data_IF_936641955831
#
_entry.id   IF_936641955831
#
_cell.length_a   1.000
_cell.length_b   1.000
_cell.length_c   1.000
_cell.angle_alpha   90.00
_cell.angle_beta   90.00
_cell.angle_gamma   90.00
#
_symmetry.space_group_name_H-M   'P 1'
#
loop_
_entity.id
_entity.type
_entity.pdbx_description
1 polymer ?
#
# COMPACT_ATOMS: atom_id res chain seq x y z
N UNK A 1 -42.25 -13.48 -17.64
CA UNK A 1 -41.45 -13.77 -16.90
C UNK A 1 -40.44 -12.25 -16.99
N UNK A 2 -39.76 -11.84 -15.68
CA UNK A 2 -39.12 -10.49 -15.08
C UNK A 2 -37.69 -11.11 -15.19
N UNK A 3 -37.39 -10.31 -15.65
CA UNK A 3 -35.76 -10.64 -16.22
C UNK A 3 -35.45 -9.81 -14.96
N UNK A 4 -34.63 -10.59 -14.01
CA UNK A 4 -33.68 -9.63 -12.86
C UNK A 4 -32.60 -8.94 -13.47
N UNK A 5 -31.94 -7.70 -13.42
CA UNK A 5 -31.21 -7.01 -13.89
C UNK A 5 -30.19 -7.12 -12.47
N UNK A 6 -29.57 -8.38 -11.95
CA UNK A 6 -28.58 -7.48 -11.38
C UNK A 6 -27.38 -6.46 -11.86
N UNK A 7 -27.24 -5.58 -11.13
CA UNK A 7 -26.44 -3.98 -11.37
C UNK A 7 -25.31 -3.98 -10.29
N UNK A 8 -23.88 -4.73 -10.25
CA UNK A 8 -23.09 -4.94 -9.26
C UNK A 8 -22.64 -3.27 -9.13
N UNK A 9 -23.42 -2.25 -9.04
CA UNK A 9 -22.57 -0.87 -8.89
C UNK A 9 -21.77 -0.81 -8.01
N UNK A 10 -20.28 -0.81 -7.74
CA UNK A 10 -19.67 -0.75 -7.12
C UNK A 10 -19.62 0.29 -5.68
N UNK A 11 -19.69 -0.11 -4.73
CA UNK A 11 -19.10 0.51 -3.82
C UNK A 11 -17.88 1.92 -3.61
N UNK A 12 -18.00 2.60 -4.23
CA UNK A 12 -17.02 3.37 -4.50
C UNK A 12 -17.14 4.20 -3.43
N UNK A 13 -16.73 4.46 -2.02
CA UNK A 13 -16.81 5.28 -1.11
C UNK A 13 -15.69 6.43 -1.38
N UNK A 14 -16.42 7.19 -1.93
CA UNK A 14 -15.84 8.57 -2.65
C UNK A 14 -15.33 9.29 -1.21
N UNK A 15 -13.86 9.17 -0.86
CA UNK A 15 -13.32 9.81 0.35
C UNK A 15 -12.96 11.44 -0.05
N UNK A 16 -13.17 12.21 1.33
CA UNK A 16 -13.09 13.32 0.87
C UNK A 16 -11.55 13.77 0.49
N UNK A 17 -10.89 14.84 -0.76
CA UNK A 17 -9.91 15.27 -1.28
C UNK A 17 -9.26 16.50 -0.19
N UNK A 18 -8.42 16.55 0.64
CA UNK A 18 -7.93 17.56 0.93
C UNK A 18 -6.98 18.26 -0.14
N UNK A 19 -6.60 19.48 0.21
CA UNK A 19 -6.00 20.40 -0.59
C UNK A 19 -4.29 20.26 -0.75
N UNK A 20 -4.08 19.06 -0.48
CA UNK A 20 -2.34 18.88 -1.19
C UNK A 20 -2.31 17.93 -1.94
N UNK A 21 -3.95 16.81 -2.34
CA UNK A 21 -3.57 16.10 -3.47
C UNK A 21 -3.04 14.54 -3.14
N UNK A 22 -2.40 14.52 -2.17
CA UNK A 22 -2.29 13.39 -1.02
C UNK A 22 -3.27 12.38 -0.92
N UNK A 23 -3.63 11.70 -1.33
CA UNK A 23 -5.18 10.37 -0.74
C UNK A 23 -4.02 9.47 0.15
N UNK A 24 -4.34 10.56 1.63
CA UNK A 24 -4.28 9.62 2.77
C UNK A 24 -5.79 8.92 2.85
N UNK A 25 -5.69 8.41 1.88
CA UNK A 25 -6.77 6.79 2.38
C UNK A 25 -6.46 6.06 4.00
N UNK A 26 -6.50 6.87 4.70
CA UNK A 26 -6.65 6.03 6.31
C UNK A 26 -7.24 4.69 5.59
N UNK A 27 -6.77 3.73 5.24
CA UNK A 27 -7.25 2.01 4.87
C UNK A 27 -7.10 1.69 6.41
N UNK A 28 -7.82 1.23 6.84
CA UNK A 28 -7.81 0.47 8.16
C UNK A 28 -7.30 -1.26 7.81
N UNK A 29 -6.80 -1.61 8.91
CA UNK A 29 -6.62 -3.26 8.80
C UNK A 29 -7.09 -4.19 8.25
N UNK A 30 -8.51 -4.35 8.71
CA UNK A 30 -9.86 -4.96 8.78
C UNK A 30 -10.56 -4.27 7.49
N UNK A 31 -10.75 -3.03 6.98
CA UNK A 31 -10.75 -2.46 5.63
C UNK A 31 -9.82 -3.60 4.38
N UNK A 32 -8.64 -3.07 4.70
CA UNK A 32 -8.24 -4.45 3.80
C UNK A 32 -8.21 -5.65 3.47
N UNK A 33 -8.31 -6.09 4.75
CA UNK A 33 -8.84 -7.42 4.85
C UNK A 33 -9.80 -7.74 4.27
N UNK A 34 -10.89 -7.19 4.62
CA UNK A 34 -12.53 -7.62 4.34
C UNK A 34 -12.61 -7.32 2.65
N UNK A 35 -11.89 -6.13 1.82
CA UNK A 35 -11.47 -6.12 0.51
C UNK A 35 -10.75 -7.21 -0.02
N UNK A 36 -9.40 -7.98 0.55
CA UNK A 36 -8.82 -8.61 -0.04
C UNK A 36 -10.13 -9.93 0.24
N UNK A 37 -10.93 -10.24 1.04
CA UNK A 37 -11.98 -11.60 1.07
C UNK A 37 -12.66 -11.37 0.38
N UNK A 38 -13.34 -10.35 0.18
CA UNK A 38 -14.10 -10.20 -0.91
C UNK A 38 -13.79 -10.36 -2.52
N UNK A 39 -12.28 -10.02 -3.53
CA UNK A 39 -11.76 -9.87 -4.47
C UNK A 39 -11.75 -11.45 -4.31
N UNK A 40 -10.82 -12.56 -3.22
CA UNK A 40 -10.87 -13.84 -3.52
C UNK A 40 -11.84 -14.67 -3.63
N UNK A 41 -13.10 -13.97 -2.55
CA UNK A 41 -14.67 -14.92 -3.19
C UNK A 41 -15.12 -14.50 -4.94
N UNK A 42 -15.10 -13.18 -5.51
CA UNK A 42 -15.17 -13.03 -6.35
C UNK A 42 -14.47 -13.61 -7.59
N UNK A 43 -13.03 -13.54 -7.40
CA UNK A 43 -12.32 -14.82 -8.37
C UNK A 43 -12.79 -15.85 -8.18
N UNK A 44 -12.90 -16.72 -6.91
CA UNK A 44 -13.92 -18.12 -7.14
C UNK A 44 -14.84 -18.05 -7.93
N UNK A 45 -15.94 -17.08 -7.74
CA UNK A 45 -17.12 -16.98 -8.74
C UNK A 45 -16.74 -17.07 -10.01
N UNK A 46 -15.68 -16.06 -10.48
CA UNK A 46 -15.31 -15.82 -12.11
C UNK A 46 -14.95 -17.32 -12.64
N UNK A 47 -13.59 -18.17 -11.87
CA UNK A 47 -13.76 -19.12 -12.03
C UNK A 47 -14.87 -20.47 -12.65
N UNK A 48 -15.73 -20.35 -11.74
CA UNK A 48 -16.70 -21.23 -11.37
C UNK A 48 -17.56 -20.61 -12.13
N UNK A 49 -18.19 -19.88 -12.78
CA UNK A 49 -18.53 -19.39 -14.53
C UNK A 49 -17.52 -19.66 -15.67
N UNK A 50 -16.54 -19.11 -15.46
CA UNK A 50 -15.81 -20.18 -17.03
C UNK A 50 -15.92 -21.79 -17.09
N UNK A 51 -16.22 -22.36 -16.25
CA UNK A 51 -16.33 -23.79 -16.22
C UNK A 51 -17.77 -24.14 -16.21
N UNK A 52 -18.42 -23.00 -15.92
CA UNK A 52 -20.03 -23.70 -16.29
C UNK A 52 -20.55 -22.83 -17.87
N UNK A 53 -19.63 -21.99 -18.06
CA UNK A 53 -19.69 -21.42 -19.78
C UNK A 53 -19.19 -22.71 -20.59
N UNK A 54 -18.17 -23.07 -20.38
CA UNK A 54 -17.30 -24.17 -21.04
C UNK A 54 -18.18 -25.43 -20.61
N UNK A 55 -19.12 -25.96 -20.26
CA UNK A 55 -19.95 -27.21 -19.59
C UNK A 55 -21.00 -26.58 -20.90
N UNK A 56 -21.53 -25.66 -20.68
CA UNK A 56 -22.55 -25.32 -21.69
C UNK A 56 -22.42 -25.14 -23.23
N UNK A 57 -21.11 -24.87 -23.31
CA UNK A 57 -20.26 -24.82 -24.72
C UNK A 57 -20.55 -26.84 -25.17
N UNK A 58 -20.25 -27.73 -24.33
CA UNK A 58 -19.80 -28.74 -24.50
C UNK A 58 -21.18 -29.45 -24.76
N UNK A 59 -22.36 -29.03 -24.34
CA UNK A 59 -23.66 -29.47 -24.41
C UNK A 59 -24.54 -28.79 -25.61
N UNK A 60 -23.62 -28.02 -26.33
CA UNK A 60 -24.43 -27.38 -27.21
C UNK A 60 -25.57 -26.42 -26.75
N UNK A 61 -25.81 -25.96 -25.33
CA UNK A 61 -26.34 -25.18 -25.04
C UNK A 61 -26.25 -23.40 -25.27
N UNK A 62 -25.10 -23.19 -25.78
CA UNK A 62 -24.66 -21.88 -26.40
C UNK A 62 -23.86 -22.07 -27.37
N UNK A 63 -23.70 -21.05 -28.56
CA UNK A 63 -22.57 -21.22 -29.57
C UNK A 63 -21.24 -20.81 -29.52
N UNK A 64 -20.30 -21.32 -30.43
CA UNK A 64 -19.12 -21.46 -30.08
C UNK A 64 -18.54 -19.69 -30.08
N UNK A 65 -18.82 -18.82 -30.40
CA UNK A 65 -18.99 -17.49 -30.51
C UNK A 65 -19.31 -16.80 -29.21
N UNK A 66 -20.26 -17.34 -28.65
CA UNK A 66 -20.98 -17.06 -27.25
C UNK A 66 -19.88 -17.75 -25.92
N UNK A 67 -19.44 -18.81 -26.09
CA UNK A 67 -18.58 -19.49 -25.18
C UNK A 67 -17.04 -18.40 -25.44
N UNK A 68 -16.66 -17.99 -26.89
CA UNK A 68 -15.61 -17.29 -27.26
C UNK A 68 -15.77 -15.81 -26.41
N UNK A 69 -16.69 -15.34 -26.85
CA UNK A 69 -17.17 -13.96 -26.19
C UNK A 69 -17.07 -13.79 -24.30
N UNK A 70 -17.86 -14.80 -24.43
CA UNK A 70 -18.58 -14.59 -22.72
C UNK A 70 -16.78 -15.18 -21.91
N UNK A 71 -16.31 -16.03 -22.65
CA UNK A 71 -15.14 -16.54 -21.63
C UNK A 71 -13.96 -15.92 -21.72
N UNK A 72 -13.64 -15.08 -22.93
CA UNK A 72 -12.88 -13.52 -22.72
C UNK A 72 -13.07 -12.76 -22.22
N UNK A 73 -14.48 -12.23 -21.78
CA UNK A 73 -14.78 -10.93 -21.01
C UNK A 73 -14.45 -11.80 -19.49
N UNK A 74 -14.56 -13.16 -19.30
CA UNK A 74 -14.74 -13.30 -17.78
C UNK A 74 -13.23 -13.84 -17.39
N UNK A 75 -12.10 -13.90 -18.73
CA UNK A 75 -10.73 -14.13 -18.56
C UNK A 75 -10.04 -12.54 -18.22
N UNK A 76 -10.46 -11.74 -18.72
CA UNK A 76 -10.02 -10.46 -18.94
C UNK A 76 -10.19 -9.81 -16.95
N UNK A 77 -11.85 -10.18 -16.63
CA UNK A 77 -11.94 -10.01 -15.12
C UNK A 77 -11.42 -10.74 -14.26
N UNK A 78 -10.91 -11.95 -14.86
CA UNK A 78 -9.79 -13.08 -13.59
C UNK A 78 -8.21 -12.47 -13.41
N UNK A 79 -7.66 -11.86 -14.50
CA UNK A 79 -6.88 -11.45 -14.40
C UNK A 79 -6.66 -10.05 -13.64
N UNK A 80 -8.02 -9.03 -13.44
CA UNK A 80 -7.68 -7.85 -13.06
C UNK A 80 -7.73 -8.12 -11.72
N UNK A 81 -8.95 -8.68 -11.30
CA UNK A 81 -8.70 -9.44 -9.44
C UNK A 81 -7.51 -10.14 -9.17
N UNK A 82 -6.78 -11.09 -10.13
CA UNK A 82 -5.66 -11.31 -9.43
C UNK A 82 -4.80 -10.57 -9.41
N UNK A 83 -4.51 -9.72 -10.30
CA UNK A 83 -3.98 -8.07 -9.59
C UNK A 83 -4.40 -7.42 -8.54
N UNK A 84 -5.51 -7.29 -8.26
CA UNK A 84 -6.10 -6.19 -7.47
C UNK A 84 -5.73 -7.29 -5.98
N UNK A 85 -5.96 -8.92 -5.82
CA UNK A 85 -5.23 -9.63 -4.87
C UNK A 85 -4.31 -9.74 -4.56
N UNK A 86 -3.06 -9.45 -4.93
CA UNK A 86 -1.80 -9.39 -4.89
C UNK A 86 -1.36 -7.79 -4.30
N UNK A 87 -2.22 -7.11 -5.25
CA UNK A 87 -1.77 -5.57 -4.52
C UNK A 87 -2.16 -5.32 -2.84
N UNK A 88 -3.58 -5.50 -2.83
CA UNK A 88 -4.21 -5.82 -1.40
C UNK A 88 -3.38 -6.23 -0.40
N UNK A 89 -2.96 -7.61 -1.11
CA UNK A 89 -2.15 -9.01 0.12
C UNK A 89 -0.71 -7.97 0.12
N UNK A 90 -0.02 -7.19 -0.70
CA UNK A 90 1.15 -6.62 -0.42
C UNK A 90 0.98 -4.94 0.84
N UNK A 91 -0.25 -4.74 0.19
CA UNK A 91 -0.83 -3.40 1.20
C UNK A 91 -0.97 -4.17 2.76
N UNK A 92 -1.60 -5.14 2.80
CA UNK A 92 -1.80 -5.89 4.06
C UNK A 92 -0.67 -6.62 4.81
N UNK A 93 0.52 -7.02 4.47
CA UNK A 93 2.17 -6.92 4.36
C UNK A 93 2.42 -6.14 5.03
N UNK A 94 2.38 -4.63 4.74
CA UNK A 94 3.04 -3.72 4.56
C UNK A 94 2.62 -3.35 6.64
N UNK A 95 1.50 -3.13 6.28
CA UNK A 95 0.55 -2.81 7.47
C UNK A 95 1.02 -3.89 8.71
N UNK A 96 0.92 -5.06 8.78
CA UNK A 96 1.71 -5.74 9.48
C UNK A 96 3.07 -5.20 10.17
N UNK A 97 3.94 -5.54 8.97
CA UNK A 97 5.27 -4.91 9.15
C UNK A 97 5.12 -3.76 9.77
N UNK A 98 4.46 -2.71 9.74
CA UNK A 98 4.25 -0.92 10.04
C UNK A 98 3.75 -1.68 11.70
N UNK A 99 2.85 -2.51 12.23
CA UNK A 99 2.58 -2.77 13.27
C UNK A 99 4.06 -3.25 14.18
N UNK A 100 4.74 -4.32 13.79
CA UNK A 100 5.55 -4.93 14.23
C UNK A 100 6.48 -3.63 14.73
N UNK A 101 6.75 -3.20 13.66
CA UNK A 101 7.70 -1.66 13.83
C UNK A 101 7.31 -1.38 15.28
N UNK A 102 5.75 -0.62 15.32
CA UNK A 102 5.62 -0.07 15.99
C UNK A 102 5.91 -0.71 17.66
N UNK A 103 5.37 -1.78 17.56
CA UNK A 103 5.34 -2.58 18.91
C UNK A 103 6.57 -2.85 19.66
N UNK A 104 7.47 -3.14 18.59
CA UNK A 104 8.94 -2.97 18.82
C UNK A 104 9.55 -1.63 19.65
N UNK A 105 9.15 -0.60 18.63
CA UNK A 105 9.65 0.62 19.53
C UNK A 105 9.04 0.62 20.55
N UNK A 106 7.81 0.12 21.22
CA UNK A 106 7.38 0.38 22.21
C UNK A 106 8.15 -0.08 23.56
N UNK A 107 7.97 -1.71 22.82
CA UNK A 107 8.81 -2.65 23.31
C UNK A 107 10.25 -1.88 24.19
N UNK A 108 11.61 -1.63 23.26
CA UNK A 108 12.66 -0.69 23.59
C UNK A 108 12.43 0.67 24.53
N UNK A 109 11.53 1.34 24.59
CA UNK A 109 11.26 2.59 25.16
C UNK A 109 10.85 2.03 26.61
N UNK A 110 10.02 1.15 26.81
CA UNK A 110 9.78 0.72 27.96
C UNK A 110 10.96 0.39 28.73
N UNK A 111 12.09 -0.89 27.15
CA UNK A 111 13.17 -1.28 28.46
C UNK A 111 14.21 -0.42 28.48
N UNK A 112 14.41 1.17 27.78
CA UNK A 112 14.82 2.09 28.10
C UNK A 112 14.29 2.62 29.61
N UNK A 113 13.27 2.76 29.57
CA UNK A 113 12.85 3.17 31.02
C UNK A 113 13.18 2.41 32.23
N UNK A 114 13.14 1.27 32.19
CA UNK A 114 13.24 0.54 33.44
C UNK A 114 15.07 0.41 33.42
N UNK A 115 15.61 0.92 32.26
CA UNK A 115 16.88 0.78 32.85
C UNK A 115 17.11 2.32 33.40
N UNK A 116 16.71 3.19 33.01
CA UNK A 116 17.00 4.41 33.69
C UNK A 116 16.46 4.45 35.39
N UNK A 117 15.44 3.67 35.29
CA UNK A 117 14.59 4.06 36.71
C UNK A 117 15.67 2.78 37.32
N UNK A 118 16.14 2.00 36.61
CA UNK A 118 17.00 1.16 37.57
C UNK A 118 18.47 1.80 38.33
N UNK A 119 18.96 2.68 37.37
CA UNK A 119 20.19 3.06 37.24
C UNK A 119 19.84 4.71 38.66
N UNK A 120 18.77 5.08 38.02
CA UNK A 120 18.39 6.41 39.19
C UNK A 120 18.04 5.84 40.67
N UNK A 121 17.39 4.41 41.18
CA UNK A 121 17.73 3.82 42.19
C UNK A 121 18.97 3.42 42.94
N UNK A 122 19.77 3.10 41.75
CA UNK A 122 21.34 2.45 42.60
C UNK A 122 21.91 3.77 42.41
N UNK A 123 21.44 4.93 41.55
CA UNK A 123 22.32 6.20 42.03
C UNK A 123 22.16 7.10 43.26
N UNK A 124 20.67 6.84 43.62
CA UNK A 124 20.12 6.97 44.95
C UNK A 124 20.50 6.54 46.15
N UNK A 125 21.24 5.17 45.61
CA UNK A 125 21.55 4.59 46.87
C UNK A 125 22.54 4.61 47.65
N UNK A 126 23.99 4.83 46.23
CA UNK A 126 24.78 5.15 46.60
C UNK A 126 25.71 6.47 46.64
N UNK A 127 24.75 7.62 46.52
CA UNK A 127 24.63 9.34 46.78
C UNK A 127 25.45 9.39 45.60
N UNK A 128 25.33 11.03 45.52
CA UNK A 128 26.20 12.01 43.87
C UNK A 128 27.74 11.37 43.76
N UNK A 129 28.37 11.26 44.33
CA UNK A 129 29.85 10.99 44.55
C UNK A 129 30.23 9.95 43.53
N UNK A 130 29.87 9.07 43.02
CA UNK A 130 30.66 7.75 42.55
C UNK A 130 29.45 7.55 41.28
N UNK A 131 29.07 8.25 40.37
CA UNK A 131 29.09 8.50 38.99
C UNK A 131 29.55 8.65 37.73
N UNK A 132 30.55 8.27 37.39
CA UNK A 132 31.49 8.40 36.54
C UNK A 132 30.43 9.18 35.13
N UNK A 133 30.55 10.59 34.97
CA UNK A 133 29.95 10.82 34.22
C UNK A 133 30.32 10.09 32.49
N UNK A 134 30.01 8.89 32.39
CA UNK A 134 29.51 8.57 30.99
C UNK A 134 28.48 9.28 29.89
N UNK A 135 29.27 10.06 29.21
CA UNK A 135 28.16 11.20 28.74
C UNK A 135 27.08 10.20 27.79
N UNK A 136 26.05 10.72 27.76
CA UNK A 136 24.59 9.90 27.07
C UNK A 136 25.17 9.63 25.55
N UNK A 137 25.57 8.38 25.37
CA UNK A 137 25.82 7.78 23.96
C UNK A 137 24.46 8.66 23.28
N UNK A 138 25.57 9.88 22.58
CA UNK A 138 24.85 11.11 21.47
C UNK A 138 23.80 10.17 20.96
N UNK A 139 22.74 10.81 21.25
CA UNK A 139 21.37 10.60 20.40
C UNK A 139 22.01 10.30 18.56
N UNK A 140 21.49 8.88 17.83
CA UNK A 140 21.97 9.22 16.82
C UNK A 140 21.06 10.21 16.07
N UNK A 141 21.67 11.40 15.79
CA UNK A 141 21.35 12.79 15.61
C UNK A 141 20.15 12.02 14.59
N UNK A 142 19.22 12.68 14.75
CA UNK A 142 17.49 13.12 13.63
C UNK A 142 18.67 13.72 12.63
N UNK A 143 19.95 13.07 11.73
CA UNK A 143 19.85 13.33 10.74
C UNK A 143 18.52 12.98 10.39
N UNK A 144 17.72 13.99 9.71
CA UNK A 144 17.29 14.82 8.80
C UNK A 144 17.67 13.76 8.27
N UNK A 145 17.02 12.68 7.26
CA UNK A 145 17.30 12.00 5.96
C UNK A 145 17.21 12.71 4.81
N UNK A 146 18.19 14.18 4.87
CA UNK A 146 18.22 14.50 3.60
C UNK A 146 19.35 13.16 2.85
N UNK A 147 18.36 12.68 2.44
CA UNK A 147 18.64 11.15 1.49
C UNK A 147 20.32 12.32 0.67
N UNK A 148 21.08 11.20 0.14
CA UNK A 148 22.22 11.70 -0.93
C UNK A 148 21.42 12.00 -1.96
N UNK A 149 19.89 11.77 -2.15
CA UNK A 149 19.68 11.87 -3.68
C UNK A 149 19.18 13.28 -3.86
N UNK A 150 19.54 14.58 -3.40
CA UNK A 150 19.70 16.17 -3.94
C UNK A 150 20.41 16.41 -4.68
N UNK A 151 22.11 15.91 -4.64
CA UNK A 151 23.07 16.10 -5.50
C UNK A 151 23.29 15.48 -6.76
N UNK A 152 22.59 14.14 -6.94
CA UNK A 152 21.87 13.81 -8.27
C UNK A 152 20.75 14.49 -9.05
N UNK A 153 20.16 14.95 -8.53
CA UNK A 153 18.79 15.67 -9.13
C UNK A 153 19.11 16.44 -9.66
N UNK A 154 19.74 17.49 -9.10
CA UNK A 154 20.26 18.96 -9.55
C UNK A 154 20.58 19.11 -10.90
N UNK A 155 20.93 17.91 -11.93
CA UNK A 155 21.61 18.37 -13.68
C UNK A 155 20.20 17.62 -13.96
N UNK A 156 19.56 16.84 -13.22
CA UNK A 156 18.84 16.30 -14.08
C UNK A 156 17.19 17.72 -14.11
N UNK A 157 17.19 18.54 -12.77
CA UNK A 157 16.10 19.40 -13.02
C UNK A 157 17.10 20.29 -14.04
N UNK A 158 17.88 20.95 -13.80
CA UNK A 158 18.49 21.69 -14.85
C UNK A 158 18.43 21.07 -16.64
N UNK A 159 18.85 20.05 -17.07
CA UNK A 159 18.28 19.49 -18.20
C UNK A 159 16.82 19.37 -18.69
N UNK A 160 15.77 19.25 -17.94
CA UNK A 160 14.37 18.89 -17.85
C UNK A 160 13.74 20.63 -18.20
N UNK A 161 14.25 21.39 -17.37
CA UNK A 161 13.71 22.73 -17.60
C UNK A 161 14.47 23.52 -18.64
N UNK A 162 15.53 23.02 -19.56
CA UNK A 162 15.84 23.18 -20.83
C UNK A 162 15.06 23.01 -21.62
N UNK A 163 14.69 21.69 -21.37
CA UNK A 163 13.95 20.73 -22.23
C UNK A 163 12.90 21.21 -22.54
N UNK A 164 12.42 21.80 -21.38
CA UNK A 164 11.35 22.34 -21.51
C UNK A 164 11.06 24.02 -21.95
N UNK A 165 11.95 24.81 -22.04
CA UNK A 165 12.26 26.23 -22.75
C UNK A 165 12.50 25.69 -24.58
N UNK A 166 12.73 25.23 -24.57
CA UNK A 166 12.90 24.45 -25.92
C UNK A 166 12.07 23.79 -26.49
N UNK A 167 11.19 23.26 -25.80
CA UNK A 167 9.65 23.07 -26.28
C UNK A 167 8.99 24.12 -26.33
N UNK A 168 8.98 25.13 -25.63
CA UNK A 168 8.19 26.26 -25.39
C UNK A 168 8.64 27.50 -26.83
N UNK A 169 10.23 27.32 -26.96
CA UNK A 169 10.47 27.98 -28.47
C UNK A 169 10.02 27.33 -29.60
N UNK A 170 9.88 26.15 -29.71
CA UNK A 170 9.47 25.56 -31.03
C UNK A 170 8.13 25.74 -30.94
N UNK A 171 6.98 25.62 -29.95
CA UNK A 171 5.54 26.27 -30.22
C UNK A 171 5.30 27.28 -30.38
N UNK A 172 6.19 28.16 -30.63
CA UNK A 172 6.59 30.06 -30.59
C UNK A 172 6.85 30.56 -31.93
N UNK A 173 7.19 29.71 -32.71
CA UNK A 173 7.93 29.49 -34.23
C UNK A 173 7.16 28.86 -34.75
N UNK A 174 6.27 27.91 -34.70
CA UNK A 174 5.12 27.14 -35.39
C UNK A 174 3.79 27.95 -36.10
#
# INVERSE_FOLDING_TARGET
MKSLKFSFKGIFRRGKVDEKGVREVKTSFEDVESTLKLYTLERGLIRILLDVIGKAGEKGLITSGEVERLSSKYRIELERLEDDIDRYTRILRLLELRRVRDSLYKGYWERIRAVEEAMGELAASIGEEAIPLLKPPREPSRTKREAPASEGLKPLKDEILRAMEKLEEMEVEG
#
